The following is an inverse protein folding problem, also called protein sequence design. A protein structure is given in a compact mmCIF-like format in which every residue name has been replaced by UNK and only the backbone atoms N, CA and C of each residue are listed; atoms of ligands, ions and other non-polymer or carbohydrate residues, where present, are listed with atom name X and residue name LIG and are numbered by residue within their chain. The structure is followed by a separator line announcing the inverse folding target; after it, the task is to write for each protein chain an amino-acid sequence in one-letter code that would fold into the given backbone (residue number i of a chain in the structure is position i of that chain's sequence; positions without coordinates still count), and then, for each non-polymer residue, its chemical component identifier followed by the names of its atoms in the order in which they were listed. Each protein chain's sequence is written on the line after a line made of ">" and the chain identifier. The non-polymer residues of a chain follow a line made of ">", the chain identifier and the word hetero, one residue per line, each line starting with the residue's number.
data_IF_812312320862
#
_entry.id   IF_812312320862
#
_cell.length_a   1.000
_cell.length_b   1.000
_cell.length_c   1.000
_cell.angle_alpha   90.00
_cell.angle_beta   90.00
_cell.angle_gamma   90.00
#
_symmetry.space_group_name_H-M   'P 1'
#
loop_
_entity.id
_entity.type
_entity.pdbx_description
1 polymer ?
#
# COMPACT_ATOMS: atom_id res chain seq x y z
N UNK A 1 -95.04 -7.90 12.93
CA UNK A 1 -94.07 -6.61 12.83
C UNK A 1 -93.14 -6.95 12.16
N UNK A 2 -93.18 -7.06 10.85
CA UNK A 2 -92.02 -6.73 9.71
C UNK A 2 -91.09 -5.70 9.33
N UNK A 3 -90.19 -5.50 9.57
CA UNK A 3 -89.06 -4.25 8.68
C UNK A 3 -88.06 -4.85 9.83
N UNK A 4 -87.08 -5.97 8.90
CA UNK A 4 -86.26 -5.32 7.70
C UNK A 4 -85.30 -4.76 7.44
N UNK A 5 -84.08 -5.19 7.77
CA UNK A 5 -82.82 -4.44 7.53
C UNK A 5 -82.71 -4.23 6.14
N UNK A 6 -81.79 -3.46 5.43
CA UNK A 6 -80.57 -2.75 4.50
C UNK A 6 -79.12 -2.87 5.14
N UNK A 7 -78.45 -3.57 4.20
CA UNK A 7 -77.07 -3.42 4.92
C UNK A 7 -76.26 -1.60 4.28
N UNK A 8 -75.52 -1.18 4.99
CA UNK A 8 -74.69 -0.07 4.21
C UNK A 8 -73.12 -1.22 4.17
N UNK A 9 -73.03 -1.28 2.60
CA UNK A 9 -71.83 -1.20 2.16
C UNK A 9 -70.54 -1.70 2.87
N UNK A 10 -69.73 -2.60 2.39
CA UNK A 10 -68.24 -2.76 2.59
C UNK A 10 -67.18 -1.71 1.64
N UNK A 11 -66.53 -1.07 2.13
CA UNK A 11 -65.40 -0.67 0.74
C UNK A 11 -64.55 0.52 1.31
N UNK A 12 -63.37 -0.09 1.40
CA UNK A 12 -62.57 1.51 1.34
C UNK A 12 -61.51 1.80 2.60
N UNK A 13 -61.08 0.24 3.29
CA UNK A 13 -60.12 0.77 4.56
C UNK A 13 -58.95 -0.10 4.43
N UNK A 14 -59.04 -1.40 3.84
CA UNK A 14 -57.60 -2.24 4.11
C UNK A 14 -56.97 -2.02 2.13
N UNK A 15 -57.67 -1.73 1.45
CA UNK A 15 -56.85 -1.44 0.34
C UNK A 15 -55.96 0.02 0.21
N UNK A 16 -56.30 1.18 0.88
CA UNK A 16 -56.04 1.96 1.38
C UNK A 16 -54.67 2.09 2.13
N UNK A 17 -54.81 1.24 3.35
CA UNK A 17 -53.32 1.34 3.84
C UNK A 17 -52.20 0.42 3.53
N UNK A 18 -52.49 -0.95 2.96
CA UNK A 18 -52.08 -1.04 2.06
C UNK A 18 -51.16 -0.58 0.99
N UNK A 19 -51.86 0.62 -0.16
CA UNK A 19 -51.19 1.15 -0.77
C UNK A 19 -50.62 2.35 -0.20
N UNK A 20 -50.54 2.77 0.97
CA UNK A 20 -50.08 4.00 2.25
C UNK A 20 -49.23 2.95 2.02
N UNK A 21 -48.76 2.12 2.66
CA UNK A 21 -47.56 1.53 3.31
C UNK A 21 -46.59 0.70 2.00
N UNK A 22 -47.13 0.13 0.78
CA UNK A 22 -46.30 0.30 -0.18
C UNK A 22 -45.50 1.51 -0.69
N UNK A 23 -46.80 2.56 -1.06
CA UNK A 23 -46.06 4.25 -1.27
C UNK A 23 -44.86 4.50 -0.42
N UNK A 24 -45.09 4.32 1.24
CA UNK A 24 -44.20 4.90 2.36
C UNK A 24 -43.03 4.00 1.84
N UNK A 25 -43.11 2.70 1.36
CA UNK A 25 -41.62 1.85 1.14
C UNK A 25 -40.88 2.22 -0.04
N UNK A 26 -41.38 2.73 -1.03
CA UNK A 26 -41.17 3.00 -2.33
C UNK A 26 -40.44 4.55 -2.49
N UNK A 27 -41.05 5.27 -1.59
CA UNK A 27 -40.44 6.92 -1.40
C UNK A 27 -39.15 6.81 -1.00
N UNK A 28 -38.61 6.21 -0.19
CA UNK A 28 -37.26 5.91 -0.32
C UNK A 28 -36.17 5.76 -1.44
N UNK A 29 -37.11 4.88 -2.17
CA UNK A 29 -36.42 4.32 -3.71
C UNK A 29 -36.04 5.28 -4.49
N UNK A 30 -37.35 6.13 -4.06
CA UNK A 30 -37.43 7.21 -5.31
C UNK A 30 -36.32 8.44 -4.79
N UNK A 31 -36.69 8.86 -3.81
CA UNK A 31 -35.85 9.83 -3.25
C UNK A 31 -34.33 9.65 -3.43
N UNK A 32 -33.90 8.44 -3.39
CA UNK A 32 -32.69 8.06 -3.26
C UNK A 32 -32.01 8.09 -5.11
N UNK A 33 -33.24 7.52 -6.07
CA UNK A 33 -32.82 7.26 -7.22
C UNK A 33 -32.83 8.52 -8.05
N UNK A 34 -33.47 9.58 -7.57
CA UNK A 34 -33.42 11.11 -7.96
C UNK A 34 -32.10 11.91 -7.36
N UNK A 35 -31.44 11.80 -6.23
CA UNK A 35 -30.83 12.13 -5.53
C UNK A 35 -29.44 11.37 -6.46
N UNK A 36 -29.30 10.21 -6.78
CA UNK A 36 -28.20 9.26 -7.34
C UNK A 36 -28.08 9.88 -8.99
N UNK A 37 -29.05 10.01 -9.47
CA UNK A 37 -29.38 10.79 -10.48
C UNK A 37 -28.97 12.12 -10.62
N UNK A 38 -29.45 12.86 -9.90
CA UNK A 38 -28.69 14.47 -9.72
C UNK A 38 -27.26 14.15 -9.14
N UNK A 39 -26.38 13.76 -8.67
CA UNK A 39 -25.15 13.81 -8.35
C UNK A 39 -24.37 12.91 -9.60
N UNK A 40 -25.17 11.90 -10.36
CA UNK A 40 -24.19 11.36 -11.13
C UNK A 40 -24.43 12.35 -12.63
N UNK A 41 -25.20 13.28 -12.55
CA UNK A 41 -25.58 14.69 -13.72
C UNK A 41 -24.50 15.31 -13.42
N UNK A 42 -24.52 15.65 -12.08
CA UNK A 42 -23.61 17.00 -11.77
C UNK A 42 -22.56 16.78 -11.66
N UNK A 43 -21.85 15.11 -11.47
CA UNK A 43 -20.80 14.85 -11.41
C UNK A 43 -20.00 14.07 -12.29
N UNK A 44 -21.17 13.41 -13.37
CA UNK A 44 -20.67 12.85 -14.69
C UNK A 44 -19.41 13.19 -15.15
N UNK A 45 -19.70 14.61 -15.63
CA UNK A 45 -18.85 15.05 -16.80
C UNK A 45 -17.12 15.62 -16.47
N UNK A 46 -17.19 15.16 -14.50
CA UNK A 46 -15.86 15.22 -13.80
C UNK A 46 -14.95 13.52 -13.32
N UNK A 47 -15.60 13.08 -13.71
CA UNK A 47 -16.05 10.96 -13.48
C UNK A 47 -15.72 10.53 -14.77
N UNK A 48 -15.88 10.91 -15.80
CA UNK A 48 -15.22 10.23 -17.09
C UNK A 48 -14.20 10.36 -17.26
N UNK A 49 -13.94 9.14 -18.04
CA UNK A 49 -12.23 9.40 -18.08
C UNK A 49 -11.56 9.65 -19.12
N UNK A 50 -12.22 10.91 -19.80
CA UNK A 50 -11.41 12.25 -20.57
C UNK A 50 -12.08 13.06 -20.26
N UNK A 51 -12.49 13.53 -19.10
CA UNK A 51 -12.97 14.23 -18.73
C UNK A 51 -11.96 15.66 -18.44
N UNK A 52 -11.53 16.11 -18.26
CA UNK A 52 -10.19 17.08 -18.00
C UNK A 52 -11.39 18.35 -17.28
N UNK A 53 -10.73 18.31 -16.02
CA UNK A 53 -11.08 19.61 -15.29
C UNK A 53 -10.36 20.62 -16.01
N UNK A 54 -11.21 21.91 -16.39
CA UNK A 54 -10.42 23.27 -16.99
C UNK A 54 -9.29 23.91 -15.33
N UNK A 55 -8.21 23.59 -16.39
CA UNK A 55 -7.30 23.95 -15.17
C UNK A 55 -7.35 25.51 -14.35
N UNK A 56 -8.20 26.08 -14.56
CA UNK A 56 -8.75 27.44 -14.07
C UNK A 56 -9.34 27.42 -13.07
N UNK A 57 -10.43 26.19 -12.97
CA UNK A 57 -11.01 26.09 -12.01
C UNK A 57 -9.87 25.58 -10.59
N UNK A 58 -9.31 24.59 -11.00
CA UNK A 58 -8.20 24.19 -9.58
C UNK A 58 -7.48 25.39 -9.07
N UNK A 59 -7.20 26.24 -9.79
CA UNK A 59 -6.10 27.65 -9.25
C UNK A 59 -7.25 28.65 -8.28
N UNK A 60 -8.47 28.90 -8.97
CA UNK A 60 -9.32 29.82 -7.84
C UNK A 60 -9.70 29.65 -6.50
N UNK A 61 -9.83 28.34 -6.58
CA UNK A 61 -10.25 28.23 -4.82
C UNK A 61 -9.67 27.26 -4.48
N UNK A 62 -8.34 26.93 -4.01
CA UNK A 62 -7.15 26.24 -3.70
C UNK A 62 -7.68 25.16 -3.30
N UNK A 63 -7.00 23.94 -3.48
CA UNK A 63 -7.33 23.21 -2.82
C UNK A 63 -7.40 23.32 -1.34
N UNK A 64 -6.95 23.73 -0.63
CA UNK A 64 -7.34 23.75 1.10
C UNK A 64 -8.53 24.29 1.06
N UNK A 65 -8.84 24.78 0.45
CA UNK A 65 -10.76 25.32 0.12
C UNK A 65 -11.50 24.52 -0.13
N UNK A 66 -11.36 23.35 -1.06
CA UNK A 66 -12.23 22.78 -1.35
C UNK A 66 -11.97 21.36 -0.44
N UNK A 67 -10.96 21.28 0.07
CA UNK A 67 -10.55 20.01 0.87
C UNK A 67 -10.90 20.07 2.31
N UNK A 68 -11.14 22.26 2.96
CA UNK A 68 -12.26 22.51 4.29
C UNK A 68 -13.53 22.15 4.12
N UNK A 69 -13.78 22.19 2.87
CA UNK A 69 -15.39 22.50 2.18
C UNK A 69 -16.12 21.15 2.11
N UNK A 70 -14.82 20.36 2.01
CA UNK A 70 -15.02 18.30 2.15
C UNK A 70 -15.16 17.86 3.20
N UNK A 71 -14.14 18.45 4.19
CA UNK A 71 -13.60 17.77 5.20
C UNK A 71 -14.78 18.54 6.33
N UNK A 72 -15.07 19.54 6.75
CA UNK A 72 -15.53 20.42 7.53
C UNK A 72 -17.52 20.88 7.03
N UNK A 73 -17.82 20.90 6.25
CA UNK A 73 -18.65 21.40 5.87
C UNK A 73 -19.88 20.68 5.25
N UNK A 74 -19.03 19.26 4.10
CA UNK A 74 -20.18 18.04 3.91
C UNK A 74 -20.14 17.68 5.18
N UNK A 75 -19.54 17.01 6.56
CA UNK A 75 -20.25 15.97 7.40
C UNK A 75 -21.00 17.14 8.31
N UNK A 76 -20.98 18.56 8.32
CA UNK A 76 -22.07 19.43 8.77
C UNK A 76 -23.08 19.20 8.38
N UNK A 77 -23.22 19.72 6.91
CA UNK A 77 -24.42 19.74 6.16
C UNK A 77 -25.27 18.14 6.27
N UNK A 78 -24.53 16.98 6.14
CA UNK A 78 -25.01 15.86 6.20
C UNK A 78 -25.22 15.76 7.13
N UNK A 79 -24.58 16.10 8.60
CA UNK A 79 -25.05 16.17 9.90
C UNK A 79 -27.17 16.78 10.20
N UNK A 80 -26.64 18.09 9.63
CA UNK A 80 -27.70 19.28 9.45
C UNK A 80 -29.03 18.39 8.82
N UNK A 81 -28.78 17.72 7.81
CA UNK A 81 -29.88 17.33 6.97
C UNK A 81 -30.25 15.58 7.50
N UNK A 82 -29.42 14.68 8.56
CA UNK A 82 -30.00 13.66 9.10
C UNK A 82 -30.69 13.79 10.55
N UNK A 83 -30.32 15.38 11.23
CA UNK A 83 -30.89 15.70 12.19
C UNK A 83 -32.56 16.10 12.24
N UNK A 84 -32.60 16.88 10.76
CA UNK A 84 -33.65 17.52 10.09
C UNK A 84 -34.76 16.07 9.84
N UNK A 85 -34.18 15.54 9.22
CA UNK A 85 -34.94 14.14 8.64
C UNK A 85 -35.30 13.39 9.97
N UNK A 86 -34.42 13.09 10.66
CA UNK A 86 -34.61 12.76 11.84
C UNK A 86 -36.16 13.03 12.94
N UNK A 87 -36.10 14.53 12.84
CA UNK A 87 -36.82 15.48 13.32
C UNK A 87 -38.35 15.42 12.91
N UNK A 88 -38.32 15.24 11.27
CA UNK A 88 -39.46 15.21 10.61
C UNK A 88 -40.22 13.97 10.75
N UNK A 89 -38.94 12.60 10.82
CA UNK A 89 -39.66 11.40 11.35
C UNK A 89 -40.24 11.55 11.95
N UNK A 90 -39.59 11.69 13.19
CA UNK A 90 -40.04 11.19 14.49
C UNK A 90 -41.05 12.13 15.01
N UNK A 91 -41.95 12.83 14.57
CA UNK A 91 -43.11 14.26 14.11
C UNK A 91 -44.08 12.92 13.54
N UNK A 92 -43.86 12.39 12.38
CA UNK A 92 -44.46 11.56 11.75
C UNK A 92 -44.68 10.04 12.46
N UNK A 93 -43.42 9.66 12.96
CA UNK A 93 -43.69 8.20 13.65
C UNK A 93 -43.46 8.12 15.00
N UNK A 94 -43.93 8.70 16.27
CA UNK A 94 -43.49 8.69 17.27
C UNK A 94 -42.90 7.29 18.09
N UNK A 95 -43.02 6.40 17.57
CA UNK A 95 -43.15 5.23 18.13
C UNK A 95 -41.88 4.31 17.60
N UNK A 96 -41.01 5.25 17.31
CA UNK A 96 -40.01 4.56 16.23
C UNK A 96 -38.60 5.21 16.31
N UNK A 97 -38.46 4.63 17.81
CA UNK A 97 -37.24 4.77 18.42
C UNK A 97 -35.73 4.62 17.94
N UNK A 98 -35.91 3.41 16.84
CA UNK A 98 -34.27 3.48 16.28
C UNK A 98 -34.17 3.65 14.92
N UNK A 99 -34.56 4.31 14.40
CA UNK A 99 -34.57 5.06 12.77
C UNK A 99 -33.48 5.70 13.23
N UNK A 100 -33.50 6.41 13.56
CA UNK A 100 -32.72 7.64 13.43
C UNK A 100 -30.80 7.01 13.62
N UNK A 101 -30.36 5.84 14.57
CA UNK A 101 -29.83 5.58 14.78
C UNK A 101 -29.08 4.85 13.10
N UNK A 102 -29.95 4.23 12.14
CA UNK A 102 -29.68 3.41 11.29
C UNK A 102 -29.23 5.08 9.69
N UNK A 103 -29.55 5.75 9.73
CA UNK A 103 -29.14 7.16 9.45
C UNK A 103 -28.39 7.93 9.70
N UNK A 104 -27.59 7.93 10.84
CA UNK A 104 -26.85 8.71 11.29
C UNK A 104 -25.70 7.34 11.10
N UNK A 105 -26.03 6.15 10.96
CA UNK A 105 -24.41 5.11 10.63
C UNK A 105 -24.90 5.04 9.31
N UNK A 106 -25.78 4.77 8.07
CA UNK A 106 -25.36 5.43 7.06
C UNK A 106 -24.66 6.14 6.36
N UNK A 107 -24.80 7.79 6.97
CA UNK A 107 -24.05 8.83 7.21
C UNK A 107 -22.67 8.40 6.94
N UNK A 108 -22.17 8.23 8.40
CA UNK A 108 -20.63 8.01 8.59
C UNK A 108 -20.22 6.74 7.94
N UNK A 109 -21.05 5.65 7.45
CA UNK A 109 -20.42 5.17 6.41
C UNK A 109 -20.07 5.61 4.87
N UNK A 110 -20.59 6.72 4.37
CA UNK A 110 -20.70 7.38 3.48
C UNK A 110 -19.35 8.00 3.51
N UNK A 111 -19.13 9.06 4.40
CA UNK A 111 -18.10 9.64 4.73
C UNK A 111 -16.84 8.95 4.52
N UNK A 112 -17.12 7.77 5.47
CA UNK A 112 -15.77 7.34 5.08
C UNK A 112 -15.00 6.66 3.82
N UNK A 113 -16.07 6.27 3.21
CA UNK A 113 -15.68 5.29 1.68
C UNK A 113 -15.43 6.52 0.44
N UNK A 114 -16.27 7.76 0.72
CA UNK A 114 -15.47 9.16 0.07
C UNK A 114 -13.67 9.31 0.52
N UNK A 115 -13.59 9.59 1.80
CA UNK A 115 -12.18 9.22 1.98
C UNK A 115 -11.56 8.69 1.40
N UNK A 116 -11.71 7.65 1.61
CA UNK A 116 -10.87 6.29 1.38
C UNK A 116 -10.67 6.86 -0.20
N UNK A 117 -11.52 6.52 -1.15
CA UNK A 117 -11.26 7.34 -2.46
C UNK A 117 -11.00 8.20 -2.71
N UNK A 118 -10.61 9.25 -2.40
CA UNK A 118 -9.98 10.29 -2.28
C UNK A 118 -8.59 10.37 -2.03
N UNK A 119 -8.21 9.22 -0.79
CA UNK A 119 -6.60 9.03 -0.54
C UNK A 119 -6.17 8.19 -1.32
N UNK A 120 -6.93 7.17 -2.28
CA UNK A 120 -6.30 6.14 -3.28
C UNK A 120 -6.03 6.70 -4.40
N UNK A 121 -7.10 7.64 -5.33
CA UNK A 121 -6.94 8.68 -6.53
C UNK A 121 -6.16 10.19 -6.57
N UNK A 122 -5.76 10.58 -5.21
CA UNK A 122 -4.12 10.89 -5.08
C UNK A 122 -3.05 10.49 -5.79
N UNK A 123 -2.71 9.13 -6.13
CA UNK A 123 -2.01 7.84 -6.41
C UNK A 123 -2.04 8.14 -7.92
N UNK A 124 -3.05 8.46 -8.74
CA UNK A 124 -3.35 8.32 -10.39
C UNK A 124 -3.06 9.65 -10.81
N UNK A 125 -3.14 10.83 -10.17
CA UNK A 125 -3.57 12.30 -11.39
C UNK A 125 -1.71 12.57 -11.68
N UNK A 126 -0.80 12.56 -10.54
CA UNK A 126 0.65 12.49 -10.87
C UNK A 126 1.03 11.79 -12.21
N UNK A 127 0.46 11.14 -12.77
CA UNK A 127 0.95 10.37 -13.83
C UNK A 127 0.85 10.29 -15.60
N UNK A 128 -0.60 11.36 -15.71
CA UNK A 128 -1.18 11.49 -16.93
C UNK A 128 -0.10 12.80 -17.26
N UNK A 129 0.97 12.80 -17.89
CA UNK A 129 1.28 13.92 -18.79
C UNK A 129 1.91 13.04 -19.70
N UNK A 130 1.47 13.68 -21.02
CA UNK A 130 1.95 12.56 -22.33
C UNK A 130 3.24 13.55 -22.80
N UNK A 131 4.21 12.82 -23.11
CA UNK A 131 5.19 13.45 -24.29
C UNK A 131 5.41 13.08 -25.57
N UNK A 132 5.62 13.83 -26.52
CA UNK A 132 5.31 13.42 -27.88
C UNK A 132 6.70 12.22 -28.54
N UNK A 133 5.91 11.61 -29.31
CA UNK A 133 6.88 10.73 -29.93
C UNK A 133 8.10 11.06 -31.10
N UNK A 134 8.99 10.32 -31.20
CA UNK A 134 9.93 10.26 -32.65
C UNK A 134 10.62 8.84 -32.88
N UNK A 135 10.90 8.61 -34.11
CA UNK A 135 10.96 7.30 -34.58
C UNK A 135 12.03 6.80 -34.38
N UNK A 136 12.79 5.46 -34.14
CA UNK A 136 14.63 5.11 -34.34
C UNK A 136 15.35 4.74 -35.54
N UNK A 137 16.58 5.19 -35.83
CA UNK A 137 17.69 4.63 -36.37
C UNK A 137 18.32 3.73 -35.30
N UNK A 138 18.74 2.83 -35.94
CA UNK A 138 19.59 1.48 -35.48
C UNK A 138 21.32 2.04 -35.77
N UNK A 139 22.39 1.11 -35.56
CA UNK A 139 23.39 1.26 -34.37
C UNK A 139 24.97 1.13 -35.38
N UNK A 140 25.64 2.17 -34.58
CA UNK A 140 27.48 1.46 -34.84
C UNK A 140 27.90 1.75 -33.42
N UNK A 141 28.41 0.70 -33.35
CA UNK A 141 29.60 -0.21 -31.69
C UNK A 141 30.44 0.35 -31.83
N UNK A 142 30.55 0.84 -30.35
CA UNK A 142 32.10 0.74 -29.46
C UNK A 142 32.64 2.17 -29.37
N UNK A 143 33.14 2.79 -28.09
CA UNK A 143 33.76 2.23 -26.71
C UNK A 143 32.95 2.62 -25.65
N UNK A 144 33.23 2.05 -24.69
CA UNK A 144 32.70 2.81 -23.48
C UNK A 144 32.20 3.83 -22.64
N UNK A 145 30.64 4.51 -22.81
CA UNK A 145 30.12 5.31 -22.60
C UNK A 145 29.47 5.22 -21.31
N UNK A 146 29.66 6.37 -20.39
CA UNK A 146 29.15 6.71 -19.20
C UNK A 146 27.63 6.17 -18.68
N UNK A 147 27.49 6.08 -17.18
CA UNK A 147 25.87 6.17 -16.54
C UNK A 147 24.48 6.74 -18.01
N UNK A 148 24.08 6.15 -18.06
CA UNK A 148 22.49 6.13 -18.06
C UNK A 148 21.95 6.95 -17.42
N UNK A 149 21.80 8.02 -17.46
CA UNK A 149 21.43 9.18 -17.11
C UNK A 149 20.21 9.22 -15.92
N UNK A 150 19.30 8.81 -15.01
CA UNK A 150 18.00 8.73 -14.65
C UNK A 150 17.46 9.67 -15.02
N UNK A 151 15.80 9.84 -14.97
CA UNK A 151 14.88 10.44 -15.60
C UNK A 151 15.19 11.74 -14.08
N UNK A 152 14.97 13.03 -14.59
CA UNK A 152 16.16 14.29 -14.20
C UNK A 152 15.37 14.02 -12.35
N UNK A 153 15.57 14.00 -11.62
CA UNK A 153 15.69 14.27 -10.42
C UNK A 153 16.24 15.43 -10.06
N UNK A 154 16.23 16.86 -9.45
CA UNK A 154 16.89 17.82 -9.35
C UNK A 154 18.23 17.35 -8.39
N UNK A 155 19.68 18.01 -8.40
CA UNK A 155 20.34 17.85 -7.27
C UNK A 155 20.10 17.73 -6.00
N UNK A 156 19.67 17.28 -5.13
CA UNK A 156 19.68 17.16 -3.50
C UNK A 156 20.73 17.25 -3.18
N UNK A 157 21.69 18.53 -2.85
CA UNK A 157 23.04 17.93 -2.03
C UNK A 157 22.69 17.17 -0.96
N UNK A 158 23.88 16.48 -0.62
CA UNK A 158 24.15 15.42 0.72
C UNK A 158 23.32 15.80 1.50
N UNK A 159 22.58 14.99 2.00
CA UNK A 159 22.04 14.78 3.71
C UNK A 159 21.82 13.50 3.22
N UNK A 160 22.94 12.50 3.62
CA UNK A 160 22.66 11.47 4.39
C UNK A 160 21.71 10.79 5.36
N UNK A 161 21.20 9.50 5.14
CA UNK A 161 20.24 9.84 6.07
C UNK A 161 20.99 9.55 7.20
N UNK A 162 20.34 10.20 8.35
CA UNK A 162 21.08 9.69 9.47
C UNK A 162 20.95 8.63 9.92
N UNK A 163 22.61 7.72 10.40
CA UNK A 163 23.01 6.42 10.36
C UNK A 163 21.85 5.88 11.74
N UNK A 164 20.74 5.08 10.64
CA UNK A 164 19.90 3.95 11.63
C UNK A 164 21.09 3.35 12.51
N UNK A 165 20.83 3.30 13.66
CA UNK A 165 21.74 3.19 14.78
C UNK A 165 21.44 1.27 14.94
N UNK A 166 22.40 0.19 14.24
CA UNK A 166 21.73 -1.03 14.59
C UNK A 166 21.08 -1.57 15.73
N UNK A 167 20.12 -1.92 15.78
CA UNK A 167 19.29 -2.72 16.62
C UNK A 167 19.79 -4.09 17.01
N UNK A 168 19.85 -4.66 18.28
CA UNK A 168 20.56 -6.14 17.95
C UNK A 168 19.27 -6.74 18.63
N UNK A 169 18.00 -6.12 18.98
CA UNK A 169 16.84 -6.63 19.65
C UNK A 169 15.96 -6.74 18.66
N UNK A 170 16.05 -5.73 17.87
CA UNK A 170 15.22 -6.21 16.68
C UNK A 170 15.84 -6.80 15.87
N UNK A 171 17.22 -6.97 15.10
CA UNK A 171 17.60 -7.92 14.39
C UNK A 171 17.53 -9.33 15.12
N UNK A 172 17.48 -9.93 16.28
CA UNK A 172 17.39 -10.65 16.96
C UNK A 172 15.64 -11.25 16.71
N UNK A 173 15.05 -10.47 16.47
CA UNK A 173 13.41 -10.71 17.35
C UNK A 173 12.17 -10.55 15.95
N UNK A 174 13.20 -9.51 15.36
CA UNK A 174 12.42 -8.59 14.49
C UNK A 174 12.92 -8.74 12.99
N UNK A 175 12.33 -7.71 12.04
CA UNK A 175 13.01 -7.78 10.75
C UNK A 175 13.47 -6.35 10.61
N UNK A 176 14.59 -7.22 9.68
CA UNK A 176 15.36 -6.40 9.38
C UNK A 176 15.90 -6.18 7.67
N UNK A 177 15.59 -4.76 7.24
CA UNK A 177 15.78 -4.43 5.68
C UNK A 177 17.43 -3.53 5.34
N UNK A 178 17.76 -4.13 4.74
CA UNK A 178 19.38 -3.90 4.28
C UNK A 178 18.99 -3.68 2.86
N UNK A 179 19.37 -2.29 2.64
CA UNK A 179 19.65 -1.64 1.19
C UNK A 179 20.88 -1.72 0.61
N UNK A 180 21.10 -2.13 -0.80
CA UNK A 180 22.40 -1.47 -1.20
C UNK A 180 22.01 -0.72 -2.21
N UNK A 181 22.44 0.52 -2.50
CA UNK A 181 22.06 1.31 -3.88
C UNK A 181 23.24 2.27 -3.91
N UNK A 182 22.95 3.05 -5.24
CA UNK A 182 24.04 3.91 -5.65
C UNK A 182 22.91 5.62 -6.04
N UNK A 183 22.24 5.30 -6.51
CA UNK A 183 20.69 5.79 -6.64
C UNK A 183 19.55 6.58 -5.97
N UNK A 184 19.67 5.86 -4.98
CA UNK A 184 18.94 5.99 -4.29
C UNK A 184 17.44 5.10 -3.89
N UNK A 185 17.01 4.23 -4.93
CA UNK A 185 15.88 3.81 -5.31
C UNK A 185 15.72 2.82 -4.17
N UNK A 186 16.52 1.60 -4.08
CA UNK A 186 16.68 0.58 -2.96
C UNK A 186 16.57 1.14 -2.00
N UNK A 187 16.85 2.41 -1.17
CA UNK A 187 16.59 2.95 -0.16
C UNK A 187 15.43 3.49 0.07
N UNK A 188 14.82 3.84 -0.67
CA UNK A 188 13.41 4.00 -1.13
C UNK A 188 12.49 3.25 -1.08
N UNK A 189 12.44 2.49 -1.34
CA UNK A 189 11.71 0.91 -1.21
C UNK A 189 11.82 0.23 -0.25
N UNK A 190 12.91 0.62 0.44
CA UNK A 190 12.94 -0.09 1.79
C UNK A 190 12.31 0.41 3.07
N UNK A 191 12.29 2.08 2.60
CA UNK A 191 11.72 2.56 3.62
C UNK A 191 10.09 2.54 3.38
N UNK A 192 9.66 2.37 2.26
CA UNK A 192 8.21 1.53 2.29
C UNK A 192 7.92 1.38 2.15
N UNK A 193 8.65 -0.51 1.98
CA UNK A 193 8.90 -2.17 2.82
C UNK A 193 8.40 -1.97 4.65
N UNK A 194 9.22 -0.96 4.77
CA UNK A 194 9.39 -0.66 6.45
C UNK A 194 7.98 0.00 7.07
N UNK A 195 7.76 1.20 6.66
CA UNK A 195 6.48 1.52 6.67
C UNK A 195 5.12 0.57 6.63
N UNK A 196 4.85 -0.12 5.25
CA UNK A 196 4.21 -1.03 4.87
C UNK A 196 3.84 -2.30 5.70
N UNK A 197 4.78 -2.56 6.68
CA UNK A 197 5.22 -3.66 7.04
C UNK A 197 4.58 -3.23 8.39
N UNK A 198 4.99 -2.35 9.24
CA UNK A 198 4.27 -1.71 10.54
C UNK A 198 3.19 -1.48 10.29
N UNK A 199 2.68 -0.98 9.24
CA UNK A 199 1.03 -0.88 8.96
C UNK A 199 0.24 -2.17 9.29
N UNK A 200 1.17 -3.28 8.55
CA UNK A 200 0.61 -4.99 8.05
C UNK A 200 0.52 -5.90 9.78
N UNK A 201 1.18 -4.79 10.87
CA UNK A 201 1.73 -5.18 12.54
C UNK A 201 2.50 -5.97 12.97
N UNK A 202 4.15 -5.67 12.20
CA UNK A 202 5.32 -5.56 12.01
C UNK A 202 5.81 -4.87 13.17
N UNK A 203 6.03 -4.92 14.36
CA UNK A 203 6.08 -3.83 15.26
C UNK A 203 7.59 -3.30 15.46
N UNK A 204 8.51 -4.38 14.94
CA UNK A 204 9.98 -4.54 15.41
C UNK A 204 10.53 -4.33 14.10
N UNK A 205 10.58 -3.39 13.54
CA UNK A 205 11.52 -3.11 11.67
C UNK A 205 12.28 -2.18 12.03
N UNK A 206 13.52 -2.83 11.42
CA UNK A 206 15.03 -1.45 11.38
C UNK A 206 15.03 -1.71 9.63
N UNK A 207 15.28 -0.44 9.40
CA UNK A 207 16.00 -0.48 7.96
C UNK A 207 18.16 0.14 8.16
N UNK A 208 18.74 -0.47 7.70
CA UNK A 208 20.05 -0.70 7.54
C UNK A 208 20.64 -0.09 6.15
N UNK A 209 21.58 1.08 6.39
CA UNK A 209 22.53 0.67 5.08
C UNK A 209 23.56 -0.28 5.01
N UNK A 210 23.89 -0.84 3.69
CA UNK A 210 24.45 -2.13 3.55
C UNK A 210 26.30 -1.92 4.27
N UNK A 211 26.63 -0.36 4.15
CA UNK A 211 27.80 -0.17 4.71
C UNK A 211 27.84 -0.23 6.06
N UNK A 212 26.54 -0.16 6.67
CA UNK A 212 26.97 -0.62 8.20
C UNK A 212 26.58 -1.86 8.76
N UNK A 213 26.54 -2.93 7.92
CA UNK A 213 26.02 -4.19 8.11
C UNK A 213 27.79 -4.92 7.93
N UNK A 214 28.40 -5.22 9.24
CA UNK A 214 29.38 -6.36 9.08
C UNK A 214 29.03 -7.87 8.83
N UNK A 215 29.90 -8.57 8.34
CA UNK A 215 29.32 -10.04 7.82
C UNK A 215 28.92 -10.26 9.37
N UNK A 216 30.21 -10.04 10.86
CA UNK A 216 29.77 -10.18 11.88
C UNK A 216 28.27 -10.35 12.69
N UNK A 217 27.70 -9.24 12.10
CA UNK A 217 26.43 -8.94 12.16
C UNK A 217 25.35 -9.88 11.69
N UNK A 218 25.57 -10.93 10.79
CA UNK A 218 24.95 -11.51 10.04
C UNK A 218 23.77 -13.01 10.94
N UNK A 219 24.69 -13.51 11.56
CA UNK A 219 24.17 -14.49 12.67
C UNK A 219 22.95 -13.52 13.66
N UNK A 220 22.78 -12.77 13.61
CA UNK A 220 22.23 -12.21 14.89
C UNK A 220 20.74 -11.64 14.17
N UNK A 221 20.62 -11.63 12.87
CA UNK A 221 19.29 -11.44 12.07
C UNK A 221 18.17 -12.77 11.90
N UNK A 222 17.16 -12.86 12.35
CA UNK A 222 16.33 -13.60 12.71
C UNK A 222 15.45 -13.40 11.12
N UNK A 223 15.16 -12.11 10.90
CA UNK A 223 14.15 -12.39 9.28
C UNK A 223 15.14 -10.78 9.29
N UNK A 224 15.63 -11.19 7.63
CA UNK A 224 16.63 -10.32 6.80
C UNK A 224 16.41 -10.00 5.75
N UNK A 225 15.38 -9.05 5.12
CA UNK A 225 15.25 -8.56 3.73
C UNK A 225 16.01 -7.87 2.98
N UNK A 226 16.76 -8.30 2.07
CA UNK A 226 17.34 -7.29 1.07
C UNK A 226 16.99 -6.85 -0.13
N UNK A 227 17.45 -5.45 -0.35
CA UNK A 227 17.01 -4.64 -1.23
C UNK A 227 18.41 -4.30 -2.33
N UNK A 228 18.76 -4.75 -3.01
CA UNK A 228 20.26 -4.10 -3.79
C UNK A 228 20.21 -3.77 -5.07
N UNK A 229 21.05 -2.83 -5.49
CA UNK A 229 20.78 -2.58 -7.10
C UNK A 229 21.99 -3.54 -7.94
N UNK A 230 22.08 -3.32 -8.99
CA UNK A 230 23.69 -4.22 -9.57
C UNK A 230 24.25 -2.73 -10.27
N UNK A 231 25.67 -2.92 -10.47
CA UNK A 231 26.32 -1.90 -10.99
C UNK A 231 27.56 -2.49 -11.81
N UNK A 232 27.44 -1.40 -12.77
CA UNK A 232 28.61 -1.72 -13.87
C UNK A 232 28.71 -3.04 -14.42
N UNK A 233 29.57 -3.83 -14.25
CA UNK A 233 29.65 -5.35 -15.27
C UNK A 233 29.69 -6.19 -14.13
N UNK A 234 27.87 -6.06 -13.02
CA UNK A 234 27.38 -7.02 -12.45
C UNK A 234 28.18 -6.49 -11.03
N UNK A 235 28.58 -5.69 -10.78
CA UNK A 235 29.35 -5.57 -9.06
C UNK A 235 28.11 -5.16 -8.27
N UNK A 236 28.45 -5.13 -7.09
CA UNK A 236 27.34 -4.80 -5.97
C UNK A 236 27.52 -3.04 -5.68
N UNK A 237 26.40 -2.03 -5.53
CA UNK A 237 26.84 -0.84 -5.25
C UNK A 237 28.27 -1.01 -4.21
N UNK A 238 28.63 0.60 -4.11
CA UNK A 238 29.47 0.41 -3.54
C UNK A 238 30.14 0.48 -1.80
N UNK A 239 28.26 0.93 -1.60
CA UNK A 239 28.03 0.81 -0.18
C UNK A 239 27.79 -0.67 0.57
N UNK A 240 27.11 -1.62 -0.76
CA UNK A 240 27.28 -3.22 -0.01
C UNK A 240 28.14 -3.85 -0.24
N UNK A 241 29.54 -2.94 -1.16
CA UNK A 241 30.92 -4.05 -1.82
C UNK A 241 31.48 -5.02 -0.64
N UNK A 242 31.74 -4.03 0.43
CA UNK A 242 32.68 -4.58 1.51
C UNK A 242 32.09 -6.10 2.51
N UNK A 243 30.44 -5.75 2.53
CA UNK A 243 29.90 -7.08 2.78
C UNK A 243 29.62 -8.26 1.52
N UNK A 244 29.50 -7.95 0.92
CA UNK A 244 29.45 -8.68 -0.25
C UNK A 244 30.97 -9.25 -0.64
N UNK A 245 31.93 -8.88 -0.73
CA UNK A 245 33.12 -9.50 -0.42
C UNK A 245 33.53 -10.67 0.77
N UNK A 246 33.31 -9.67 1.74
CA UNK A 246 33.21 -10.36 2.96
C UNK A 246 32.43 -11.78 2.95
N UNK A 247 31.07 -12.05 2.55
CA UNK A 247 30.08 -12.99 2.36
C UNK A 247 31.17 -13.71 1.00
N UNK A 248 31.53 -13.91 0.14
CA UNK A 248 32.01 -14.19 -0.98
C UNK A 248 33.41 -14.92 -0.45
N UNK A 249 34.36 -14.23 0.28
CA UNK A 249 35.63 -15.15 0.89
C UNK A 249 35.86 -16.27 1.70
N UNK A 250 34.69 -16.74 1.77
CA UNK A 250 34.52 -18.24 2.71
C UNK A 250 34.98 -18.77 3.77
N UNK A 251 34.93 -17.00 4.71
CA UNK A 251 35.32 -17.49 6.14
C UNK A 251 34.37 -17.94 7.20
N UNK A 252 34.98 -18.31 8.36
CA UNK A 252 34.72 -19.81 8.85
C UNK A 252 33.85 -19.02 10.17
N UNK A 253 32.80 -18.99 11.01
CA UNK A 253 31.84 -19.72 10.42
C UNK A 253 30.42 -18.94 10.42
N UNK A 254 29.83 -18.44 9.24
CA UNK A 254 28.83 -17.54 9.33
C UNK A 254 27.52 -18.74 8.88
N UNK A 255 26.60 -19.19 9.98
CA UNK A 255 25.59 -20.00 10.26
C UNK A 255 24.31 -19.20 10.18
N UNK A 256 23.52 -19.02 9.02
CA UNK A 256 21.94 -18.81 9.30
C UNK A 256 21.11 -19.48 8.99
N UNK A 257 21.49 -20.91 9.88
CA UNK A 257 20.41 -21.66 9.96
C UNK A 257 19.08 -21.39 11.03
N UNK A 258 19.58 -20.21 11.46
CA UNK A 258 18.23 -19.27 12.31
C UNK A 258 17.47 -18.25 11.90
N UNK A 259 17.92 -18.07 10.20
CA UNK A 259 17.55 -16.65 9.20
C UNK A 259 16.66 -16.81 8.38
N UNK A 260 15.50 -16.28 8.43
CA UNK A 260 14.63 -15.89 7.31
C UNK A 260 15.20 -15.17 6.31
N UNK A 261 15.22 -15.31 5.33
CA UNK A 261 15.35 -13.74 4.10
C UNK A 261 14.58 -14.11 3.02
N UNK A 262 14.44 -12.64 2.24
CA UNK A 262 14.17 -12.88 1.01
C UNK A 262 14.87 -11.74 0.35
N UNK A 263 15.19 -11.50 -1.15
CA UNK A 263 15.89 -10.72 -1.75
C UNK A 263 14.69 -10.39 -3.02
N UNK A 264 14.88 -8.37 -2.99
CA UNK A 264 15.07 -7.98 -4.03
C UNK A 264 15.98 -7.60 -4.85
N UNK A 265 15.51 -7.57 -5.55
CA UNK A 265 16.80 -7.27 -6.62
C UNK A 265 16.84 -6.10 -8.17
N UNK A 266 17.61 -4.56 -8.10
CA UNK A 266 16.76 -4.11 -8.98
C UNK A 266 18.54 -4.13 -9.85
N UNK A 267 18.24 -4.22 -11.27
CA UNK A 267 18.77 -3.84 -12.25
C UNK A 267 18.26 -4.31 -14.09
N UNK A 268 19.04 -3.71 -14.66
CA UNK A 268 18.40 -3.28 -16.13
C UNK A 268 18.80 -4.41 -17.08
N UNK A 269 17.91 -5.11 -17.87
CA UNK A 269 18.58 -6.44 -18.81
C UNK A 269 18.51 -5.65 -19.58
N UNK A 270 19.09 -4.58 -20.39
CA UNK A 270 20.34 -4.10 -21.04
C UNK A 270 21.58 -4.58 -20.87
N UNK A 271 22.03 -4.79 -19.56
CA UNK A 271 23.24 -5.25 -18.86
C UNK A 271 23.56 -6.88 -19.46
N UNK A 272 24.40 -7.42 -19.77
CA UNK A 272 24.47 -9.20 -19.46
C UNK A 272 24.19 -9.76 -17.91
N UNK A 273 24.86 -8.63 -16.95
CA UNK A 273 24.73 -9.15 -15.74
C UNK A 273 23.46 -8.72 -14.66
N UNK A 274 22.43 -8.94 -15.33
CA UNK A 274 21.04 -8.11 -15.05
C UNK A 274 20.76 -8.98 -13.48
N UNK A 275 20.85 -8.48 -12.72
CA UNK A 275 20.77 -8.18 -11.30
C UNK A 275 21.14 -9.46 -10.37
N UNK A 276 22.71 -9.58 -10.75
CA UNK A 276 23.72 -10.08 -10.43
C UNK A 276 24.22 -9.74 -9.24
N UNK A 277 23.93 -8.63 -8.30
CA UNK A 277 24.43 -8.41 -7.10
C UNK A 277 23.36 -8.81 -6.40
N UNK A 278 21.90 -9.19 -6.55
CA UNK A 278 21.22 -9.58 -5.90
C UNK A 278 21.14 -11.02 -5.93
N UNK A 279 21.11 -11.66 -7.02
CA UNK A 279 21.23 -13.56 -7.42
C UNK A 279 22.71 -13.59 -6.29
N UNK A 280 23.74 -13.00 -6.44
CA UNK A 280 24.83 -13.15 -5.54
C UNK A 280 24.15 -13.44 -3.86
N UNK A 281 23.80 -12.41 -3.77
CA UNK A 281 23.10 -12.21 -1.99
C UNK A 281 22.37 -13.82 -2.05
N UNK A 282 21.51 -13.50 -2.81
CA UNK A 282 19.99 -15.20 -2.45
C UNK A 282 21.52 -16.16 -2.22
N UNK A 283 22.31 -16.80 -3.20
CA UNK A 283 22.84 -17.72 -3.41
C UNK A 283 23.46 -17.98 -2.05
N UNK A 284 24.74 -16.40 -2.02
CA UNK A 284 25.01 -17.25 -0.88
C UNK A 284 24.32 -16.98 0.92
N UNK A 285 23.31 -16.42 0.91
CA UNK A 285 22.50 -16.38 1.93
C UNK A 285 22.11 -17.91 2.31
N UNK A 286 21.57 -18.64 0.87
CA UNK A 286 21.18 -20.12 1.21
C UNK A 286 22.68 -20.94 1.47
N UNK A 287 23.75 -20.74 1.01
CA UNK A 287 25.01 -21.43 0.94
C UNK A 287 24.64 -21.72 2.26
N UNK A 288 24.69 -20.62 3.33
CA UNK A 288 25.18 -20.79 5.16
C UNK A 288 24.09 -21.26 5.65
N UNK A 289 22.43 -21.60 4.97
CA UNK A 289 21.99 -22.12 5.87
C UNK A 289 20.87 -21.47 5.81
N UNK A 290 20.56 -20.29 5.56
CA UNK A 290 19.42 -19.30 5.67
C UNK A 290 18.40 -19.73 4.67
N UNK A 291 16.94 -19.76 5.16
CA UNK A 291 15.41 -20.04 4.82
C UNK A 291 15.20 -19.27 4.02
N UNK A 292 14.84 -19.14 2.98
CA UNK A 292 14.21 -18.43 2.05
C UNK A 292 12.83 -18.22 2.24
N UNK A 293 12.14 -17.16 2.56
CA UNK A 293 10.66 -17.50 2.83
C UNK A 293 9.74 -16.79 1.83
N UNK A 294 10.72 -16.03 0.47
CA UNK A 294 10.02 -15.61 -0.25
C UNK A 294 10.93 -15.94 -1.74
N UNK A 295 10.78 -16.59 -2.62
CA UNK A 295 11.40 -16.09 -3.62
C UNK A 295 12.14 -15.12 -3.89
N UNK A 296 13.27 -14.78 -4.44
CA UNK A 296 14.19 -13.82 -5.27
C UNK A 296 13.13 -13.03 -6.13
N UNK A 297 13.06 -11.91 -5.95
CA UNK A 297 12.25 -10.98 -7.58
C UNK A 297 12.98 -10.27 -8.04
N UNK A 298 13.68 -10.10 -9.22
CA UNK A 298 14.51 -9.60 -10.05
C UNK A 298 13.76 -8.53 -10.90
N UNK A 299 14.04 -7.53 -10.78
CA UNK A 299 13.58 -5.89 -11.00
C UNK A 299 14.45 -5.30 -11.91
N UNK A 300 13.81 -5.00 -13.53
CA UNK A 300 14.21 -4.02 -14.35
C UNK A 300 14.01 -2.67 -14.14
N UNK A 301 13.80 -2.04 -14.84
CA UNK A 301 13.45 -0.65 -15.01
C UNK A 301 12.11 -0.04 -14.42
N UNK A 302 11.40 -0.85 -15.02
CA UNK A 302 10.05 -0.43 -14.16
C UNK A 302 9.68 -1.75 -12.75
N UNK A 303 10.10 -1.24 -12.05
CA UNK A 303 10.19 -1.70 -10.72
C UNK A 303 9.09 -2.08 -9.61
N UNK A 304 7.96 -1.35 -10.19
CA UNK A 304 6.90 -1.02 -8.95
C UNK A 304 6.19 -2.20 -8.80
N UNK A 305 5.88 -2.62 -9.45
CA UNK A 305 4.65 -3.80 -9.51
C UNK A 305 5.63 -5.27 -8.98
N UNK A 306 6.91 -5.25 -9.89
CA UNK A 306 7.38 -6.37 -8.96
C UNK A 306 7.98 -6.07 -7.53
N UNK A 307 8.29 -5.00 -7.45
CA UNK A 307 8.49 -4.60 -6.25
C UNK A 307 7.01 -4.98 -4.88
N UNK A 308 5.84 -4.35 -5.26
CA UNK A 308 4.72 -4.85 -4.68
C UNK A 308 4.61 -6.01 -4.49
N UNK A 309 4.35 -6.99 -5.93
CA UNK A 309 4.42 -8.63 -5.82
C UNK A 309 5.49 -9.16 -4.56
N UNK A 310 6.45 -8.89 -4.45
CA UNK A 310 7.74 -9.09 -3.56
C UNK A 310 7.25 -9.01 -2.40
N UNK A 311 6.24 -7.87 -2.24
CA UNK A 311 6.26 -7.18 -0.26
C UNK A 311 5.12 -7.85 -0.14
N UNK A 312 4.41 -8.33 -0.83
CA UNK A 312 3.05 -9.26 -0.64
C UNK A 312 2.97 -10.19 -0.17
N UNK A 313 4.75 -10.80 -1.07
CA UNK A 313 4.52 -12.50 -1.28
C UNK A 313 5.43 -12.53 0.20
N UNK A 314 6.53 -11.90 0.77
CA UNK A 314 6.96 -11.57 1.70
C UNK A 314 6.20 -11.50 2.85
N UNK A 315 5.32 -10.65 3.17
CA UNK A 315 4.25 -10.31 4.32
C UNK A 315 3.44 -11.47 4.63
N UNK A 316 3.09 -12.09 3.34
CA UNK A 316 2.49 -13.65 3.35
C UNK A 316 3.07 -14.50 3.74
N UNK A 317 4.32 -14.79 3.73
CA UNK A 317 5.25 -15.87 4.08
C UNK A 317 5.32 -15.42 5.44
N UNK A 318 6.04 -14.67 5.86
CA UNK A 318 6.18 -13.87 7.10
C UNK A 318 4.62 -14.31 8.27
N UNK A 319 3.36 -13.81 7.83
CA UNK A 319 1.96 -13.92 8.56
C UNK A 319 2.03 -15.54 8.52
N UNK A 320 2.08 -16.29 7.31
CA UNK A 320 1.76 -17.90 7.81
C UNK A 320 2.91 -19.00 8.25
N UNK A 321 4.41 -18.57 8.23
CA UNK A 321 5.76 -19.06 8.79
C UNK A 321 5.91 -19.04 10.11
N UNK A 322 5.20 -17.37 10.46
CA UNK A 322 6.11 -17.08 11.61
C UNK A 322 6.98 -15.91 11.53
N UNK A 323 8.02 -15.19 12.42
CA UNK A 323 9.03 -14.58 12.50
C UNK A 323 9.88 -15.44 13.56
N UNK A 324 10.82 -15.59 12.67
CA UNK A 324 11.41 -16.41 13.68
C UNK A 324 12.42 -15.70 14.93
N UNK A 325 13.06 -15.90 15.86
CA UNK A 325 13.54 -15.44 16.84
C UNK A 325 15.18 -16.28 16.82
N UNK A 326 16.32 -15.79 17.02
CA UNK A 326 17.22 -16.34 17.06
C UNK A 326 17.44 -17.22 18.62
N UNK A 327 16.79 -16.91 19.36
CA UNK A 327 17.02 -17.53 20.91
C UNK A 327 16.09 -18.89 20.14
N UNK A 328 14.99 -19.12 19.59
CA UNK A 328 14.57 -20.48 19.23
C UNK A 328 15.70 -21.24 18.68
N UNK A 329 16.71 -20.74 17.71
CA UNK A 329 17.60 -21.43 16.85
C UNK A 329 18.83 -22.15 18.38
N UNK A 330 19.56 -20.94 18.93
CA UNK A 330 20.12 -21.43 20.40
C UNK A 330 19.34 -22.44 21.31
N UNK A 331 18.62 -22.87 21.33
CA UNK A 331 17.84 -23.48 22.59
C UNK A 331 17.33 -24.59 21.75
N UNK A 332 17.19 -24.73 19.99
CA UNK A 332 17.26 -25.72 19.49
C UNK A 332 18.73 -26.82 19.29
N UNK A 333 19.78 -25.82 19.05
CA UNK A 333 21.15 -26.36 19.02
C UNK A 333 21.82 -27.31 20.66
N UNK A 334 21.46 -26.22 21.62
CA UNK A 334 21.05 -26.95 22.76
C UNK A 334 20.62 -28.22 22.96
N UNK A 335 19.34 -28.31 22.64
CA UNK A 335 18.45 -30.15 23.17
C UNK A 335 19.20 -30.73 21.98
N UNK A 336 19.68 -30.48 20.64
CA UNK A 336 20.42 -31.40 19.90
C UNK A 336 21.83 -31.78 20.32
N UNK A 337 22.58 -30.84 20.86
CA UNK A 337 23.80 -31.18 21.72
C UNK A 337 23.91 -32.28 22.80
N UNK A 338 22.50 -32.52 23.53
CA UNK A 338 22.97 -33.06 24.68
C UNK A 338 22.45 -34.46 24.24
N UNK A 339 21.60 -34.98 23.03
CA UNK A 339 21.21 -36.37 22.98
C UNK A 339 22.45 -37.58 21.79
#
# INVERSE_FOLDING_TARGET
>A
MTQENTPIDGGTASETEDNLAKKNLFFPFITFAVFYAAFWATMGPFMAPNGGVPQDFVTGVGLLGLGAVILFALPLITGFYALGAAAIWSGLHPDAANTSLIWILASVAMTVNVIAWIVTRKGVVESEKPATADTPAKPKTAPKPAAVAPAAAKPAGGSGPKPVKFDKQIAAEGITLMFGTESGNCEELAKIASDDLKANGFDKVQVLDAGVVDITHMNAFANFLVLTSTWGDGDPPSNAEELVNAMKADAPPLKLDGTQFSVLSLGDTSYDQFCKCGKDFDEVLAKYGGHRVFDRVDCDLEFEEPFRKWLEGVKGALKAGGLKTIAQFEEKELAGASA
#
